data_IF_329041144829
#
_entry.id   IF_329041144829
#
_cell.length_a   1.000
_cell.length_b   1.000
_cell.length_c   1.000
_cell.angle_alpha   90.00
_cell.angle_beta   90.00
_cell.angle_gamma   90.00
#
_symmetry.space_group_name_H-M   'P 1'
#
loop_
_entity.id
_entity.type
_entity.pdbx_description
1 polymer ?
#
# COMPACT_ATOMS: atom_id res chain seq x y z
N UNK A 1 8.10 -16.28 3.10
CA UNK A 1 9.06 -15.86 1.89
C UNK A 1 7.57 -15.81 0.74
N UNK A 2 7.78 -14.68 -0.04
CA UNK A 2 7.17 -14.54 -1.49
C UNK A 2 7.71 -15.06 -2.52
N UNK A 3 6.97 -15.46 -3.57
CA UNK A 3 7.31 -15.44 -5.00
C UNK A 3 7.34 -14.83 -5.96
N UNK A 4 8.41 -14.42 -6.48
CA UNK A 4 8.85 -13.30 -7.12
C UNK A 4 9.10 -13.67 -8.76
N UNK A 5 9.05 -13.83 -9.95
CA UNK A 5 9.42 -14.51 -11.20
C UNK A 5 10.03 -16.39 -10.57
N UNK A 6 9.40 -16.48 -9.74
CA UNK A 6 9.37 -18.12 -9.59
C UNK A 6 10.79 -18.49 -8.28
N UNK A 7 11.24 -16.72 -8.24
CA UNK A 7 12.07 -17.07 -6.66
C UNK A 7 11.36 -16.77 -5.23
N UNK A 8 11.97 -17.38 -4.62
CA UNK A 8 11.56 -17.18 -3.31
C UNK A 8 12.37 -16.21 -2.69
N UNK A 9 11.61 -14.99 -2.25
CA UNK A 9 12.40 -13.74 -1.83
C UNK A 9 11.50 -13.40 -0.65
N UNK A 10 12.35 -13.01 0.34
CA UNK A 10 11.71 -12.61 1.57
C UNK A 10 11.62 -10.78 1.86
N UNK A 11 10.50 -10.31 1.96
CA UNK A 11 10.05 -9.29 2.22
C UNK A 11 10.81 -8.45 3.05
N UNK A 12 12.41 -7.75 2.91
CA UNK A 12 12.61 -6.66 4.17
C UNK A 12 12.41 -5.71 4.23
N UNK A 13 11.59 -4.94 5.42
CA UNK A 13 11.68 -3.56 5.79
C UNK A 13 12.71 -2.55 6.32
N UNK A 14 13.40 -2.14 5.98
CA UNK A 14 14.46 -1.33 6.36
C UNK A 14 14.06 -0.61 7.84
N UNK A 15 13.16 -0.15 7.62
CA UNK A 15 12.14 0.46 8.61
C UNK A 15 10.73 0.76 8.50
N UNK A 16 9.57 0.09 9.80
CA UNK A 16 8.85 0.20 9.68
C UNK A 16 8.31 1.39 10.73
N UNK A 17 9.00 2.02 11.38
CA UNK A 17 8.16 3.21 11.87
C UNK A 17 8.16 4.38 10.74
N UNK A 18 7.32 4.99 11.08
CA UNK A 18 7.00 6.54 10.21
C UNK A 18 8.22 7.24 10.34
N UNK A 19 8.35 8.71 9.23
CA UNK A 19 8.57 9.58 9.71
C UNK A 19 8.28 10.69 10.23
N UNK A 20 8.41 10.88 11.42
CA UNK A 20 7.10 12.09 11.75
C UNK A 20 7.65 13.39 11.95
N UNK A 21 7.22 14.30 11.90
CA UNK A 21 7.73 15.52 11.95
C UNK A 21 7.90 16.21 13.00
N UNK A 22 9.13 16.51 13.50
CA UNK A 22 9.34 17.31 14.85
C UNK A 22 8.27 17.81 15.04
N UNK A 23 8.23 17.68 16.81
CA UNK A 23 7.45 17.84 17.85
C UNK A 23 5.65 17.81 17.42
N UNK A 24 5.46 16.97 16.65
CA UNK A 24 4.24 16.60 16.25
C UNK A 24 3.71 16.19 17.63
N UNK A 25 4.15 15.15 18.47
CA UNK A 25 3.71 14.60 19.76
C UNK A 25 3.62 15.70 20.50
N UNK A 26 3.56 17.13 20.31
CA UNK A 26 3.47 17.94 21.51
C UNK A 26 2.24 18.72 21.36
N UNK A 27 2.35 18.95 20.02
CA UNK A 27 1.46 19.97 19.54
C UNK A 27 0.68 19.61 18.39
N UNK A 28 -0.53 19.73 18.97
CA UNK A 28 -1.62 18.91 17.79
C UNK A 28 -1.88 19.64 16.57
N UNK A 29 -1.50 20.76 16.60
CA UNK A 29 -1.65 22.15 15.23
C UNK A 29 -0.30 21.60 14.31
N UNK A 30 0.74 20.61 15.26
CA UNK A 30 1.62 20.07 14.37
C UNK A 30 1.66 18.97 13.60
N UNK A 31 0.98 18.55 12.63
CA UNK A 31 0.63 17.59 12.27
C UNK A 31 1.90 16.30 11.86
N UNK A 32 1.44 15.13 12.19
CA UNK A 32 2.91 14.07 12.13
C UNK A 32 3.73 14.14 10.36
N UNK A 33 3.07 14.38 9.65
CA UNK A 33 3.38 14.44 8.27
C UNK A 33 4.64 14.96 7.93
N UNK A 34 6.09 14.57 7.67
CA UNK A 34 6.84 14.63 7.40
C UNK A 34 7.67 15.71 6.85
N UNK A 35 8.21 16.87 7.53
CA UNK A 35 8.58 17.98 7.06
C UNK A 35 10.18 18.24 7.20
N UNK A 36 10.63 18.87 6.26
CA UNK A 36 12.62 18.96 7.06
C UNK A 36 12.83 20.14 7.54
N UNK A 37 13.24 19.82 8.42
CA UNK A 37 13.83 21.13 9.99
C UNK A 37 14.49 22.16 8.89
N UNK A 38 14.12 23.21 8.95
CA UNK A 38 14.82 24.12 8.41
C UNK A 38 15.77 25.55 9.65
N UNK A 39 15.07 25.73 10.86
CA UNK A 39 15.96 26.37 12.14
C UNK A 39 16.99 25.74 11.88
N UNK A 40 17.60 26.65 12.17
CA UNK A 40 19.40 26.85 12.72
C UNK A 40 19.94 25.95 13.77
N UNK A 41 19.21 26.11 14.66
CA UNK A 41 19.25 25.58 16.07
C UNK A 41 18.57 24.10 16.48
N UNK A 42 17.67 23.27 14.99
CA UNK A 42 16.65 22.71 15.20
C UNK A 42 17.92 20.97 15.11
N UNK A 43 17.30 20.26 16.26
CA UNK A 43 18.65 19.26 16.57
C UNK A 43 18.20 17.90 15.57
N UNK A 44 17.22 17.80 15.36
CA UNK A 44 16.84 16.97 13.91
C UNK A 44 17.67 17.18 12.79
N UNK A 45 17.53 18.56 12.16
CA UNK A 45 18.73 19.06 11.22
C UNK A 45 19.87 18.58 11.58
N UNK A 46 20.42 19.20 12.53
CA UNK A 46 21.58 18.80 12.75
C UNK A 46 21.84 17.31 13.38
N UNK A 47 21.54 16.59 13.14
CA UNK A 47 21.50 15.12 13.41
C UNK A 47 21.77 14.61 14.97
N UNK A 48 21.72 14.75 16.17
CA UNK A 48 22.08 14.64 17.27
C UNK A 48 21.42 13.54 17.37
N UNK A 49 22.26 12.51 18.36
CA UNK A 49 22.14 11.04 19.12
C UNK A 49 20.85 11.51 19.54
N UNK A 50 19.96 10.45 19.65
CA UNK A 50 18.75 10.14 20.81
C UNK A 50 17.54 10.34 19.31
N UNK A 51 17.91 11.42 18.70
CA UNK A 51 16.80 12.49 18.03
C UNK A 51 15.77 11.40 17.12
N UNK A 52 14.53 12.01 16.40
CA UNK A 52 14.07 11.47 15.53
C UNK A 52 15.16 11.59 13.92
N UNK A 53 15.21 10.10 13.60
CA UNK A 53 16.08 10.22 11.73
C UNK A 53 15.37 10.80 11.25
N UNK A 54 15.55 11.50 10.06
CA UNK A 54 15.44 12.23 8.72
C UNK A 54 15.45 11.18 7.68
N UNK A 55 14.28 11.15 6.37
CA UNK A 55 14.32 10.33 5.78
C UNK A 55 15.49 10.64 4.81
N UNK A 56 16.37 9.53 4.21
CA UNK A 56 17.25 9.33 3.27
C UNK A 56 17.13 8.21 2.76
N UNK A 57 17.64 8.15 1.26
CA UNK A 57 17.48 6.66 0.42
C UNK A 57 17.84 5.97 0.66
N UNK A 58 19.01 5.97 1.79
CA UNK A 58 19.33 4.76 2.18
C UNK A 58 18.19 3.56 2.63
N UNK A 59 16.90 4.37 3.29
CA UNK A 59 15.93 3.61 4.13
C UNK A 59 15.05 2.83 2.69
N UNK A 60 15.35 2.99 1.55
CA UNK A 60 14.72 2.55 0.30
C UNK A 60 14.68 0.89 0.36
N UNK A 61 13.59 0.89 0.76
CA UNK A 61 13.47 -0.89 0.04
C UNK A 61 14.12 -1.67 -1.29
N UNK A 62 14.62 -2.68 -0.83
CA UNK A 62 14.73 -3.42 -2.45
C UNK A 62 13.89 -3.43 -3.24
N UNK A 63 14.49 -3.25 -4.93
CA UNK A 63 13.71 -2.27 -5.62
C UNK A 63 12.56 -4.02 -6.21
N UNK A 64 12.67 -5.17 -6.06
CA UNK A 64 12.71 -6.03 -6.62
C UNK A 64 10.90 -6.17 -5.42
N UNK A 65 11.55 -6.04 -3.81
CA UNK A 65 9.96 -6.28 -3.09
C UNK A 65 9.18 -4.66 -2.79
N UNK A 66 9.56 -3.92 -3.29
CA UNK A 66 8.97 -2.48 -3.12
C UNK A 66 7.66 -2.42 -3.94
N UNK A 67 6.60 -1.62 -3.09
CA UNK A 67 5.01 -1.94 -3.54
C UNK A 67 4.22 -3.14 -3.58
N UNK A 68 5.14 -4.31 -3.09
CA UNK A 68 4.76 -5.52 -2.77
C UNK A 68 3.96 -5.80 -1.12
N UNK A 69 2.74 -6.39 -1.48
CA UNK A 69 1.62 -6.53 -0.12
C UNK A 69 2.57 -8.19 0.35
N UNK A 70 2.18 -8.05 1.78
CA UNK A 70 2.50 -9.33 2.51
C UNK A 70 2.00 -10.43 1.98
N UNK A 71 1.20 -10.59 1.06
CA UNK A 71 0.49 -11.43 0.20
C UNK A 71 1.28 -11.42 -0.77
N UNK A 72 2.43 -11.37 -1.53
CA UNK A 72 3.29 -11.41 -2.44
C UNK A 72 2.82 -10.58 -3.81
N UNK A 73 1.57 -10.36 -3.96
CA UNK A 73 1.31 -9.72 -4.98
C UNK A 73 1.50 -7.87 -4.97
N UNK A 74 1.55 -7.19 -5.94
CA UNK A 74 0.98 -6.03 -5.93
C UNK A 74 -0.41 -5.26 -6.41
N UNK A 75 -0.32 -4.10 -5.83
CA UNK A 75 -2.39 -3.51 -6.04
C UNK A 75 -1.72 -2.88 -7.12
N UNK A 76 -2.82 -3.27 -7.64
CA UNK A 76 -3.53 -2.04 -9.20
C UNK A 76 -4.77 -1.76 -8.74
N UNK A 77 -4.87 -0.25 -8.52
CA UNK A 77 -6.59 0.09 -8.43
C UNK A 77 -7.54 -0.19 -9.41
N UNK A 78 -8.52 -0.49 -9.44
CA UNK A 78 -9.55 -0.97 -10.22
C UNK A 78 -10.70 -0.05 -9.93
N UNK A 79 -11.32 0.64 -11.46
CA UNK A 79 -12.26 1.31 -11.09
C UNK A 79 -13.33 0.71 -12.15
N UNK A 80 -13.61 -0.11 -13.32
CA UNK A 80 -14.39 -0.43 -13.94
C UNK A 80 -14.13 -2.19 -13.67
N UNK A 81 -14.72 -2.63 -14.96
CA UNK A 81 -14.41 -3.86 -15.17
C UNK A 81 -13.81 -4.36 -16.52
N UNK A 82 -13.26 -3.24 -17.28
CA UNK A 82 -12.28 -3.46 -18.30
C UNK A 82 -10.68 -3.00 -17.52
N UNK A 83 -10.65 -2.61 -16.57
CA UNK A 83 -9.37 -2.34 -15.79
C UNK A 83 -8.79 -3.69 -15.56
N UNK A 84 -9.93 -5.02 -14.86
CA UNK A 84 -9.60 -6.07 -14.80
C UNK A 84 -8.95 -6.70 -16.24
N UNK A 85 -8.64 -6.57 -17.79
CA UNK A 85 -8.40 -6.94 -18.67
C UNK A 85 -7.19 -6.64 -18.92
N UNK A 86 -6.27 -5.87 -18.40
CA UNK A 86 -4.97 -5.04 -17.71
C UNK A 86 -4.45 -5.98 -17.13
N UNK A 87 -5.19 -6.98 -16.03
CA UNK A 87 -4.77 -7.85 -15.11
C UNK A 87 -4.19 -9.30 -15.61
N UNK A 88 -5.18 -9.47 -16.69
CA UNK A 88 -5.21 -10.87 -17.31
C UNK A 88 -4.09 -11.73 -17.52
N UNK A 89 -2.75 -11.12 -18.30
CA UNK A 89 -1.88 -11.42 -18.50
C UNK A 89 -0.54 -11.32 -16.87
N UNK A 90 -1.20 -10.39 -16.22
CA UNK A 90 -0.54 -10.76 -14.81
C UNK A 90 -0.87 -10.56 -13.44
N UNK A 91 -1.76 -11.88 -13.37
CA UNK A 91 -2.52 -12.74 -12.31
C UNK A 91 -2.07 -13.03 -11.19
N UNK A 92 -0.86 -13.76 -11.50
CA UNK A 92 0.38 -13.73 -10.43
C UNK A 92 1.07 -13.27 -9.69
N UNK A 93 1.22 -11.98 -10.72
CA UNK A 93 2.34 -10.82 -9.65
C UNK A 93 1.48 -9.38 -9.61
N UNK A 94 -0.18 -9.23 -9.97
CA UNK A 94 -0.98 -7.94 -8.96
C UNK A 94 -1.96 -8.48 -9.21
N UNK A 95 -2.52 -7.86 -7.79
CA UNK A 95 -3.95 -8.19 -7.54
C UNK A 95 -4.69 -6.39 -7.70
N UNK A 96 -5.99 -6.73 -7.25
CA UNK A 96 -6.80 -5.66 -7.94
C UNK A 96 -7.26 -5.06 -6.63
N UNK A 97 -7.43 -4.37 -6.51
CA UNK A 97 -8.08 -3.26 -5.22
C UNK A 97 -9.28 -1.95 -5.88
N UNK A 98 -10.14 -2.64 -5.74
CA UNK A 98 -11.81 -1.88 -6.04
C UNK A 98 -11.64 -0.46 -5.18
N UNK A 99 -11.65 0.54 -6.37
CA UNK A 99 -11.74 1.92 -5.88
C UNK A 99 -12.52 2.50 -5.03
N UNK A 100 -12.33 3.70 -4.13
CA UNK A 100 -13.20 3.56 -3.07
C UNK A 100 -14.73 4.59 -3.57
N UNK A 101 -14.29 4.97 -4.60
CA UNK A 101 -15.81 5.77 -5.62
C UNK A 101 -16.76 4.52 -6.11
N UNK A 102 -16.29 3.30 -6.05
CA UNK A 102 -17.64 2.45 -6.96
C UNK A 102 -18.44 1.89 -6.14
N UNK A 103 -20.07 2.00 -6.79
CA UNK A 103 -20.89 1.47 -6.15
C UNK A 103 -21.21 0.33 -6.22
N UNK A 104 -21.89 -0.22 -5.22
CA UNK A 104 -22.11 -1.68 -5.00
C UNK A 104 -22.32 -2.30 -6.19
N UNK A 105 -23.81 -1.99 -6.95
CA UNK A 105 -23.75 -2.53 -8.38
C UNK A 105 -22.55 -2.67 -9.21
N UNK A 106 -21.79 -1.64 -9.51
CA UNK A 106 -20.48 -2.16 -10.06
C UNK A 106 -19.49 -3.29 -9.89
N UNK A 107 -19.69 -3.12 -8.08
CA UNK A 107 -18.20 -3.61 -7.41
C UNK A 107 -19.15 -4.90 -8.10
N UNK A 108 -19.91 -5.36 -7.99
CA UNK A 108 -21.15 -7.09 -8.31
C UNK A 108 -19.92 -7.08 -9.71
N UNK A 109 -20.59 -6.45 -10.72
CA UNK A 109 -19.84 -6.83 -11.94
C UNK A 109 -18.29 -6.90 -12.25
N UNK A 110 -17.63 -6.26 -11.34
CA UNK A 110 -16.16 -6.54 -11.13
C UNK A 110 -15.88 -7.77 -10.50
N UNK A 111 -16.18 -8.18 -9.45
CA UNK A 111 -16.04 -9.28 -8.45
C UNK A 111 -16.35 -10.21 -9.58
N UNK A 112 -17.34 -10.18 -9.68
CA UNK A 112 -17.79 -11.71 -11.04
C UNK A 112 -16.99 -11.60 -12.31
N UNK A 113 -16.29 -10.54 -12.56
CA UNK A 113 -15.79 -10.46 -13.41
C UNK A 113 -14.53 -10.80 -13.45
N UNK A 114 -14.15 -10.82 -11.70
CA UNK A 114 -12.40 -10.91 -11.35
C UNK A 114 -12.50 -12.13 -11.23
N UNK A 115 -13.69 -12.79 -10.84
CA UNK A 115 -13.40 -14.75 -10.49
C UNK A 115 -13.25 -14.98 -11.54
N UNK A 116 -14.52 -14.89 -12.72
CA UNK A 116 -14.09 -15.87 -14.27
C UNK A 116 -12.53 -15.79 -14.25
N UNK A 117 -11.89 -14.03 -14.58
CA UNK A 117 -10.78 -13.86 -15.03
C UNK A 117 -9.55 -14.75 -13.84
N UNK A 118 -10.07 -15.60 -12.90
CA UNK A 118 -8.85 -15.81 -11.31
C UNK A 118 -7.88 -14.74 -11.32
N UNK A 119 -8.49 -13.56 -10.90
CA UNK A 119 -7.99 -12.49 -10.62
C UNK A 119 -8.06 -12.03 -8.82
N UNK A 120 -6.72 -12.03 -8.55
CA UNK A 120 -7.22 -12.16 -6.70
C UNK A 120 -7.68 -10.69 -6.65
N UNK A 121 -8.74 -10.02 -5.59
CA UNK A 121 -9.17 -8.73 -5.12
C UNK A 121 -8.87 -8.28 -3.44
N UNK A 122 -8.16 -7.88 -3.29
CA UNK A 122 -8.13 -7.24 -1.98
C UNK A 122 -9.25 -6.79 -0.92
N UNK A 123 -10.34 -6.55 -1.79
CA UNK A 123 -11.62 -5.85 -1.47
C UNK A 123 -12.71 -6.37 -1.91
N UNK A 124 -12.93 -7.36 -2.24
CA UNK A 124 -13.89 -7.57 -3.16
C UNK A 124 -14.97 -7.89 -2.31
N UNK A 125 -15.55 -8.65 -1.32
CA UNK A 125 -16.47 -8.08 -0.50
C UNK A 125 -16.66 -6.80 -0.19
N UNK A 126 -16.42 -5.84 -0.36
CA UNK A 126 -16.79 -4.45 0.23
C UNK A 126 -17.19 -3.89 -0.46
N UNK A 127 -18.74 -3.31 0.78
CA UNK A 127 -19.86 -3.09 0.16
C UNK A 127 -21.05 -4.07 -0.28
N UNK A 128 -20.57 -5.18 -0.40
CA UNK A 128 -21.36 -6.28 -0.77
C UNK A 128 -22.19 -6.83 0.48
N UNK A 129 -23.84 -6.62 0.60
CA UNK A 129 -24.03 -7.63 1.07
C UNK A 129 -24.49 -8.67 1.10
N UNK A 130 -24.44 -9.61 1.46
CA UNK A 130 -24.84 -11.09 1.70
C UNK A 130 -26.29 -11.06 1.64
N UNK A 131 -27.54 -11.18 0.73
CA UNK A 131 -28.81 -11.84 1.32
C UNK A 131 -28.36 -13.30 1.97
N UNK A 132 -28.70 -13.14 3.14
CA UNK A 132 -29.53 -14.28 3.89
C UNK A 132 -30.79 -14.87 3.42
N UNK A 133 -30.43 -16.19 2.93
CA UNK A 133 -31.54 -16.65 2.61
C UNK A 133 -31.66 -18.16 4.19
N UNK A 134 -32.92 -17.55 4.28
CA UNK A 134 -33.65 -17.42 5.65
C UNK A 134 -33.22 -18.90 6.58
#
# INVERSE_FOLDING_TARGET
MVSVNGKKVKIVKKRTRRFTRHESDRYIRVKPNWRKPKGIDNRVRRRFKGQRKMPKIGYRNARVTRHMLPSGFRKVLVHNVKDLDVLLMQNKQYCGEIGHAVSSKKRKDIVERAKQLRITLTNGNARLRTEENE
#
